data_IF_376036003745
#
_entry.id   IF_376036003745
#
_cell.length_a   1.000
_cell.length_b   1.000
_cell.length_c   1.000
_cell.angle_alpha   90.00
_cell.angle_beta   90.00
_cell.angle_gamma   90.00
#
_symmetry.space_group_name_H-M   'P 1'
#
loop_
_entity.id
_entity.type
_entity.pdbx_description
1 polymer ?
#
# COMPACT_ATOMS: atom_id res chain seq x y z
N UNK A 1 17.04 9.37 -17.14
CA UNK A 1 15.80 8.95 -17.02
C UNK A 1 15.09 9.65 -16.20
N UNK A 2 13.32 9.85 -16.57
CA UNK A 2 12.99 10.81 -16.28
C UNK A 2 12.68 8.98 -14.49
N UNK A 3 12.73 10.10 -13.57
CA UNK A 3 12.69 9.40 -12.27
C UNK A 3 11.03 8.63 -12.48
N UNK A 4 11.57 6.85 -11.92
CA UNK A 4 10.29 5.97 -12.00
C UNK A 4 9.28 6.73 -11.62
N UNK A 5 9.33 7.73 -10.16
CA UNK A 5 8.38 8.10 -9.84
C UNK A 5 7.22 8.77 -10.87
N UNK A 6 7.55 9.42 -11.80
CA UNK A 6 6.34 10.51 -12.64
C UNK A 6 5.42 9.66 -13.29
N UNK A 7 5.79 7.99 -13.47
CA UNK A 7 4.83 7.17 -14.43
C UNK A 7 4.01 6.60 -12.93
N UNK A 8 4.17 6.74 -11.63
CA UNK A 8 3.06 6.61 -10.70
C UNK A 8 2.47 7.69 -9.99
N UNK A 9 2.45 9.01 -10.61
CA UNK A 9 1.83 9.78 -10.64
C UNK A 9 0.43 9.95 -11.52
N UNK A 10 1.17 9.13 -12.83
CA UNK A 10 0.20 9.00 -13.97
C UNK A 10 -0.70 7.98 -13.83
N UNK A 11 -0.56 6.92 -13.19
CA UNK A 11 -1.57 5.65 -12.48
C UNK A 11 -2.66 6.25 -11.78
N UNK A 12 -3.41 5.86 -12.59
CA UNK A 12 -5.27 6.13 -12.42
C UNK A 12 -5.79 5.32 -11.68
N UNK A 13 -5.73 4.07 -11.74
CA UNK A 13 -6.11 2.77 -11.00
C UNK A 13 -5.98 2.47 -9.76
N UNK A 14 -6.83 1.79 -9.20
CA UNK A 14 -6.71 1.32 -7.74
C UNK A 14 -5.22 0.82 -6.94
N UNK A 15 -4.79 1.38 -5.96
CA UNK A 15 -3.44 1.41 -5.05
C UNK A 15 -3.96 1.19 -3.97
N UNK A 16 -3.48 0.12 -2.96
CA UNK A 16 -3.27 0.12 -1.81
C UNK A 16 -1.93 0.04 -1.39
N UNK A 17 -1.78 0.80 -0.59
CA UNK A 17 0.00 0.40 0.29
C UNK A 17 -0.63 0.21 1.99
N UNK A 18 -0.18 -1.35 2.17
CA UNK A 18 0.19 -1.77 3.53
C UNK A 18 1.27 -1.91 4.02
N UNK A 19 1.47 -0.60 5.00
CA UNK A 19 2.88 -0.18 5.71
C UNK A 19 3.11 -0.72 7.23
N UNK A 20 4.27 -0.93 7.63
CA UNK A 20 4.22 -1.32 9.28
C UNK A 20 4.95 0.26 9.79
N UNK A 21 3.78 0.84 11.01
CA UNK A 21 4.16 1.99 11.52
C UNK A 21 5.46 1.40 12.53
N UNK A 22 6.15 0.51 12.76
CA UNK A 22 6.76 0.17 13.38
C UNK A 22 8.20 -0.11 12.87
N UNK A 23 8.19 0.04 11.25
CA UNK A 23 9.31 0.07 10.15
C UNK A 23 10.61 0.43 10.30
N UNK A 24 11.73 -0.02 11.32
CA UNK A 24 13.18 0.32 10.98
C UNK A 24 14.05 0.67 10.18
N UNK A 25 13.78 -0.21 9.02
CA UNK A 25 14.22 0.17 7.73
C UNK A 25 13.37 0.92 6.95
N UNK A 26 12.16 0.95 6.90
CA UNK A 26 11.67 1.77 5.94
C UNK A 26 10.38 2.85 6.95
N UNK A 27 11.05 3.68 7.28
CA UNK A 27 10.03 4.49 8.31
C UNK A 27 9.11 5.11 8.06
N UNK A 28 7.69 5.20 8.46
CA UNK A 28 6.53 5.73 8.25
C UNK A 28 6.09 6.51 6.92
N UNK A 29 7.20 7.97 7.41
CA UNK A 29 7.00 8.93 6.53
C UNK A 29 7.42 8.29 4.92
N UNK A 30 8.19 7.16 4.36
CA UNK A 30 8.24 6.68 3.10
C UNK A 30 7.06 6.29 2.32
N UNK A 31 6.03 5.85 3.51
CA UNK A 31 4.70 4.89 3.32
C UNK A 31 3.97 5.96 2.90
N UNK A 32 3.89 7.12 3.67
CA UNK A 32 2.94 8.08 3.38
C UNK A 32 3.67 8.78 2.16
N UNK A 33 4.86 9.14 2.33
CA UNK A 33 5.32 9.83 0.32
C UNK A 33 4.67 8.95 -0.44
N UNK A 34 4.84 7.36 -0.39
CA UNK A 34 4.15 6.96 -1.30
C UNK A 34 2.69 6.99 -1.66
N UNK A 35 2.06 7.02 -1.08
CA UNK A 35 0.73 7.28 -0.88
C UNK A 35 0.25 7.99 -1.45
N UNK A 36 1.07 9.33 -1.37
CA UNK A 36 0.64 10.95 -1.73
C UNK A 36 1.17 11.42 -3.14
N UNK A 37 2.32 9.97 -3.96
CA UNK A 37 2.16 10.04 -5.30
C UNK A 37 1.23 9.35 -6.07
N UNK A 38 0.34 8.24 -5.60
CA UNK A 38 -0.92 8.05 -6.34
C UNK A 38 -2.07 8.77 -5.86
N UNK A 39 -2.85 8.83 -7.33
CA UNK A 39 -3.84 9.98 -7.24
C UNK A 39 -4.73 9.03 -6.55
N UNK A 40 -5.29 7.77 -6.25
CA UNK A 40 -5.94 6.74 -6.11
C UNK A 40 -6.02 5.85 -4.49
N UNK A 41 -4.61 6.37 -3.83
CA UNK A 41 -4.00 5.18 -2.97
C UNK A 41 -4.91 5.47 -1.31
N UNK A 42 -4.82 4.15 -1.12
CA UNK A 42 -5.08 4.08 0.38
C UNK A 42 -4.18 3.49 0.84
N UNK A 43 -3.45 3.93 2.04
CA UNK A 43 -2.47 3.96 2.87
C UNK A 43 -3.10 2.95 4.21
N UNK A 44 -3.03 1.37 4.42
CA UNK A 44 -3.31 1.12 5.58
C UNK A 44 -1.93 0.83 6.50
N UNK A 45 -2.00 0.39 7.67
CA UNK A 45 -1.18 0.55 8.78
C UNK A 45 -1.10 -0.99 9.69
N UNK A 46 -0.10 -1.81 9.11
CA UNK A 46 0.05 -3.24 10.40
C UNK A 46 0.90 -2.49 12.14
N UNK A 47 0.17 -2.45 12.68
CA UNK A 47 0.39 -2.08 14.34
C UNK A 47 1.21 -2.88 14.59
N UNK A 48 1.98 -4.29 14.45
CA UNK A 48 2.60 -4.63 15.58
C UNK A 48 3.54 -5.67 14.09
N UNK A 49 3.94 -4.95 13.40
CA UNK A 49 5.35 -5.59 12.78
C UNK A 49 6.67 -4.94 12.16
N UNK A 50 7.17 -5.35 11.74
CA UNK A 50 8.65 -4.71 11.07
C UNK A 50 8.73 -4.89 9.45
N UNK A 51 9.78 -4.72 9.44
CA UNK A 51 9.84 -4.90 7.96
C UNK A 51 9.27 -5.99 6.84
N UNK A 52 8.85 -6.91 7.51
CA UNK A 52 7.83 -8.70 6.37
C UNK A 52 6.59 -8.51 7.52
N UNK A 53 6.28 -7.57 7.58
CA UNK A 53 4.87 -7.57 8.20
C UNK A 53 3.98 -8.54 7.23
N UNK A 54 3.97 -8.83 6.54
CA UNK A 54 3.21 -9.69 6.06
C UNK A 54 3.36 -11.41 5.99
N UNK A 55 4.72 -11.34 6.98
CA UNK A 55 5.32 -12.76 7.68
C UNK A 55 4.63 -12.93 9.16
N UNK A 56 4.62 -11.19 9.39
CA UNK A 56 4.46 -11.06 11.29
C UNK A 56 3.16 -11.10 11.17
N UNK A 57 2.26 -10.59 10.26
CA UNK A 57 0.82 -10.57 10.68
C UNK A 57 -0.12 -11.32 9.03
N UNK A 58 0.19 -12.36 9.10
CA UNK A 58 -0.14 -12.67 8.19
C UNK A 58 -1.89 -12.93 7.80
N UNK A 59 -2.69 -13.30 8.70
CA UNK A 59 -4.16 -12.98 8.57
C UNK A 59 -4.63 -11.57 8.36
N UNK A 60 -4.01 -10.90 8.81
CA UNK A 60 -4.36 -9.18 8.46
C UNK A 60 -3.44 -9.05 7.19
N UNK A 61 -2.60 -9.41 6.44
CA UNK A 61 -2.03 -9.42 4.87
C UNK A 61 -3.08 -10.23 4.50
N UNK A 62 -3.44 -11.15 4.41
CA UNK A 62 -4.45 -11.90 3.32
C UNK A 62 -5.74 -11.16 3.72
N UNK A 63 -6.01 -10.63 4.55
CA UNK A 63 -7.95 -9.83 4.70
C UNK A 63 -7.76 -8.78 3.92
N UNK A 64 -6.43 -8.00 4.38
CA UNK A 64 -6.20 -6.92 3.15
C UNK A 64 -6.11 -6.92 1.66
N UNK A 65 -5.65 -7.63 1.20
CA UNK A 65 -5.47 -8.18 -0.29
C UNK A 65 -6.93 -8.91 -0.59
N UNK A 66 -7.81 -9.53 0.31
CA UNK A 66 -8.57 -9.78 -0.84
C UNK A 66 -10.17 -8.57 -0.58
N UNK A 67 -9.78 -7.78 0.13
CA UNK A 67 -10.61 -6.59 0.10
C UNK A 67 -10.33 -5.86 -0.80
N UNK A 68 -8.80 -5.75 -1.28
CA UNK A 68 -8.57 -4.77 -2.05
C UNK A 68 -9.33 -5.23 -3.53
N UNK A 69 -8.96 -6.45 -3.88
CA UNK A 69 -8.89 -6.94 -4.96
C UNK A 69 -11.06 -7.21 -4.97
N UNK A 70 -11.54 -7.02 -3.92
CA UNK A 70 -13.03 -7.72 -4.31
C UNK A 70 -14.13 -6.28 -3.95
N UNK A 71 -13.53 -4.88 -3.51
CA UNK A 71 -14.00 -3.58 -3.10
C UNK A 71 -13.37 -2.71 -4.00
N UNK A 72 -12.32 -2.72 -4.39
CA UNK A 72 -11.38 -1.44 -5.30
C UNK A 72 -11.59 -2.40 -6.40
N UNK A 73 -10.59 -3.56 -6.95
CA UNK A 73 -10.18 -3.75 -8.15
C UNK A 73 -11.61 -4.04 -8.50
N UNK A 74 -12.44 -4.99 -8.15
CA UNK A 74 -13.84 -5.45 -8.59
C UNK A 74 -14.68 -4.86 -9.24
N UNK A 75 -14.69 -3.58 -8.01
CA UNK A 75 -15.82 -2.50 -8.52
C UNK A 75 -15.32 -1.30 -9.41
N UNK A 76 -14.13 -1.15 -9.64
CA UNK A 76 -13.71 -0.57 -10.96
C UNK A 76 -13.54 -0.94 -11.93
N UNK A 77 -13.55 -2.78 -11.70
CA UNK A 77 -13.66 -2.86 -13.10
C UNK A 77 -15.48 -3.09 -13.65
N UNK A 78 -16.21 -2.88 -13.24
CA UNK A 78 -17.42 -3.18 -12.86
C UNK A 78 -18.16 -1.76 -13.62
#
# INVERSE_FOLDING_TARGET
LPALTDRLVAYEGPVHIAWSRKDLLFPKKYGERLAATFPTAELSWFEDSLTFAFLDEPDEAQRRVRTFLTERVGRAAA
#
